data_IF_501252228017
#
_entry.id   IF_501252228017
#
_cell.length_a   1.000
_cell.length_b   1.000
_cell.length_c   1.000
_cell.angle_alpha   90.00
_cell.angle_beta   90.00
_cell.angle_gamma   90.00
#
_symmetry.space_group_name_H-M   'P 1'
#
loop_
_entity.id
_entity.type
_entity.pdbx_description
1 polymer ?
#
# COMPACT_ATOMS: atom_id res chain seq x y z
N UNK A 1 9.73 -24.03 20.84
CA UNK A 1 9.17 -23.04 20.04
C UNK A 1 9.77 -23.37 18.72
N UNK A 2 9.03 -23.73 17.51
CA UNK A 2 9.07 -23.88 15.99
C UNK A 2 8.77 -22.24 15.47
N UNK A 3 10.15 -21.99 15.41
CA UNK A 3 10.27 -20.33 14.28
C UNK A 3 10.29 -20.82 13.28
N UNK A 4 9.02 -20.21 12.43
CA UNK A 4 8.39 -19.98 11.05
C UNK A 4 9.63 -19.68 10.41
N UNK A 5 10.59 -20.17 9.71
CA UNK A 5 11.64 -19.61 9.41
C UNK A 5 11.36 -19.76 7.72
N UNK A 6 10.99 -18.24 7.51
CA UNK A 6 10.84 -17.72 6.07
C UNK A 6 12.25 -17.75 5.35
N UNK A 7 12.35 -18.45 4.04
CA UNK A 7 13.32 -18.18 3.39
C UNK A 7 13.69 -16.90 3.41
N UNK A 8 15.51 -16.77 2.92
CA UNK A 8 15.81 -15.29 2.90
C UNK A 8 15.56 -14.37 1.58
N UNK A 9 15.12 -15.05 0.78
CA UNK A 9 14.40 -14.77 -0.46
C UNK A 9 13.41 -13.90 -0.26
N UNK A 10 12.47 -14.46 1.00
CA UNK A 10 11.18 -13.73 0.97
C UNK A 10 11.23 -11.67 1.50
N UNK A 11 12.80 -11.76 2.57
CA UNK A 11 13.15 -11.01 2.97
C UNK A 11 13.35 -9.87 1.86
N UNK A 12 14.46 -10.56 1.05
CA UNK A 12 14.75 -9.51 -0.19
C UNK A 12 13.93 -9.02 -0.98
N UNK A 13 13.03 -10.24 -1.40
CA UNK A 13 11.76 -9.56 -2.52
C UNK A 13 10.81 -8.58 -1.61
N UNK A 14 10.70 -8.31 -0.35
CA UNK A 14 10.11 -7.33 0.47
C UNK A 14 11.10 -6.30 0.67
N UNK A 15 12.25 -6.36 0.95
CA UNK A 15 13.37 -4.92 0.91
C UNK A 15 12.76 -4.33 -0.95
N UNK A 16 13.47 -4.98 -1.82
CA UNK A 16 13.60 -4.82 -3.21
C UNK A 16 12.19 -4.19 -3.41
N UNK A 17 11.06 -4.48 -3.26
CA UNK A 17 9.73 -3.80 -3.39
C UNK A 17 9.58 -2.47 -3.10
N UNK A 18 10.02 -2.28 -1.63
CA UNK A 18 10.02 -1.47 -0.46
C UNK A 18 10.91 -0.35 -1.28
N UNK A 19 12.32 -0.46 -1.71
CA UNK A 19 13.19 0.44 -2.47
C UNK A 19 12.52 0.27 -3.88
N UNK A 20 12.29 -0.15 -4.90
CA UNK A 20 11.50 0.09 -5.69
C UNK A 20 10.37 0.92 -5.50
N UNK A 21 9.20 0.80 -4.53
CA UNK A 21 8.29 1.83 -4.39
C UNK A 21 8.71 3.44 -4.09
N UNK A 22 9.93 3.52 -3.28
CA UNK A 22 11.16 4.88 -2.56
C UNK A 22 10.85 5.28 -3.74
N UNK A 23 11.87 4.38 -4.87
CA UNK A 23 12.60 5.28 -6.13
C UNK A 23 11.58 5.70 -6.93
N UNK A 24 10.44 4.93 -6.91
CA UNK A 24 9.69 5.72 -7.68
C UNK A 24 8.87 6.78 -7.50
N UNK A 25 8.41 6.92 -5.97
CA UNK A 25 7.97 8.35 -5.42
C UNK A 25 9.04 9.29 -5.09
N UNK A 26 10.44 9.09 -5.25
CA UNK A 26 11.62 10.34 -5.04
C UNK A 26 11.87 10.48 -6.12
N UNK A 27 12.04 9.59 -6.86
CA UNK A 27 12.40 9.62 -8.63
C UNK A 27 11.47 10.07 -9.63
N UNK A 28 10.04 9.71 -9.93
CA UNK A 28 9.23 9.98 -10.80
C UNK A 28 8.57 10.65 -10.39
N UNK A 29 7.13 10.80 -9.28
CA UNK A 29 6.28 11.31 -8.92
C UNK A 29 6.90 12.80 -8.09
N UNK A 30 8.14 13.06 -7.88
CA UNK A 30 8.79 14.67 -6.89
C UNK A 30 9.25 15.05 -8.56
N UNK A 31 9.13 14.24 -9.39
CA UNK A 31 10.04 15.11 -10.60
C UNK A 31 8.94 16.13 -11.21
N UNK A 32 7.98 16.14 -10.93
CA UNK A 32 7.14 17.27 -11.88
C UNK A 32 5.95 18.08 -10.43
N UNK A 33 7.02 19.30 -10.55
CA UNK A 33 6.49 20.64 -10.49
C UNK A 33 5.68 21.18 -10.16
N UNK A 34 4.76 20.63 -10.68
CA UNK A 34 3.17 20.82 -11.77
C UNK A 34 1.85 20.38 -10.77
N UNK A 35 1.23 21.14 -10.33
CA UNK A 35 -0.22 20.61 -9.86
C UNK A 35 -0.82 19.79 -10.87
N UNK A 36 -0.88 18.34 -10.08
CA UNK A 36 -1.53 17.50 -11.11
C UNK A 36 -2.95 17.50 -11.40
N UNK A 37 -2.53 17.30 -12.81
CA UNK A 37 -4.22 17.35 -12.81
C UNK A 37 -5.19 16.29 -12.07
N UNK A 38 -6.61 16.73 -12.01
CA UNK A 38 -7.39 15.24 -11.84
C UNK A 38 -7.17 13.99 -11.84
N UNK A 39 -7.10 13.74 -13.50
CA UNK A 39 -6.81 12.60 -14.04
C UNK A 39 -5.44 11.76 -13.67
N UNK A 40 -4.49 12.95 -13.55
CA UNK A 40 -3.22 12.47 -12.79
C UNK A 40 -3.47 12.09 -11.29
N UNK A 41 -3.86 12.66 -10.47
CA UNK A 41 -3.88 12.26 -9.22
C UNK A 41 -4.86 10.79 -8.64
N UNK A 42 -5.83 10.61 -10.19
CA UNK A 42 -6.43 9.62 -9.94
C UNK A 42 -5.63 7.80 -10.03
N UNK A 43 -5.27 8.70 -11.43
CA UNK A 43 -3.82 6.99 -11.87
C UNK A 43 -2.67 7.09 -10.67
N UNK A 44 -2.33 8.23 -10.31
CA UNK A 44 -1.27 7.59 -9.17
C UNK A 44 -1.90 6.98 -7.48
N UNK A 45 -3.46 7.47 -7.72
CA UNK A 45 -4.11 6.74 -6.69
C UNK A 45 -4.29 4.96 -6.58
N UNK A 46 -4.83 5.14 -8.28
CA UNK A 46 -4.81 3.70 -8.49
C UNK A 46 -3.43 2.67 -9.03
N UNK A 47 -2.63 3.37 -8.95
CA UNK A 47 -0.94 2.80 -9.28
C UNK A 47 -0.79 2.07 -7.81
N UNK A 48 -0.58 3.10 -6.53
CA UNK A 48 -0.94 2.66 -5.46
C UNK A 48 -1.50 1.73 -4.99
N UNK A 49 -2.89 1.71 -5.01
CA UNK A 49 -3.73 0.61 -5.13
C UNK A 49 -3.22 -0.98 -5.76
N UNK A 50 -3.11 -0.49 -7.15
CA UNK A 50 -2.74 -1.67 -7.67
C UNK A 50 -1.53 -2.96 -7.17
N UNK A 51 -0.64 -1.54 -6.83
CA UNK A 51 0.58 -2.20 -6.27
C UNK A 51 0.79 -2.93 -4.51
N UNK A 52 -0.41 -2.33 -4.06
CA UNK A 52 -0.41 -2.93 -2.71
C UNK A 52 -1.75 -4.61 -2.84
N UNK A 53 -2.49 -4.42 -3.64
CA UNK A 53 -3.14 -5.43 -3.93
C UNK A 53 -2.31 -6.78 -4.89
N UNK A 54 -1.22 -6.59 -6.02
CA UNK A 54 -0.22 -7.24 -6.04
C UNK A 54 0.41 -7.77 -5.34
N UNK A 55 0.94 -6.83 -4.59
CA UNK A 55 1.76 -7.28 -3.00
C UNK A 55 1.15 -8.72 -1.98
N UNK A 56 -0.42 -8.45 -1.96
CA UNK A 56 -1.42 -9.22 -1.42
C UNK A 56 -1.60 -10.34 -2.42
N UNK A 57 -1.77 -10.22 -3.34
CA UNK A 57 -2.03 -11.33 -4.37
C UNK A 57 -0.44 -12.12 -3.88
N UNK A 58 0.54 -11.59 -3.88
CA UNK A 58 2.67 -12.14 -3.49
C UNK A 58 2.29 -12.98 -2.47
N UNK A 59 1.90 -12.13 -1.40
CA UNK A 59 1.88 -12.92 0.15
C UNK A 59 1.13 -14.09 0.12
N UNK A 60 -0.70 -14.23 -0.61
CA UNK A 60 -0.81 -15.17 -1.02
C UNK A 60 -0.59 -16.45 -1.78
N UNK A 61 0.00 -16.37 -2.85
CA UNK A 61 0.76 -16.84 -3.38
C UNK A 61 2.43 -18.34 -2.88
N UNK A 62 2.98 -17.35 -1.75
CA UNK A 62 3.83 -17.68 -1.30
C UNK A 62 3.16 -18.12 0.01
N UNK A 63 2.50 -17.60 0.92
CA UNK A 63 2.31 -18.65 1.70
C UNK A 63 1.35 -19.91 1.50
N UNK A 64 1.04 -19.99 0.46
CA UNK A 64 -0.12 -21.44 0.14
C UNK A 64 0.89 -22.33 -1.05
N UNK A 65 2.23 -21.41 -0.86
CA UNK A 65 3.14 -22.69 -1.62
C UNK A 65 4.13 -23.29 -0.43
N UNK A 66 4.47 -22.61 0.74
CA UNK A 66 5.26 -22.87 2.02
C UNK A 66 4.01 -23.78 3.08
N UNK A 67 3.09 -23.37 2.69
CA UNK A 67 2.26 -23.92 4.09
C UNK A 67 0.83 -24.33 3.31
N UNK A 68 -0.28 -24.32 3.14
CA UNK A 68 -1.77 -24.47 2.61
C UNK A 68 -2.54 -23.38 1.83
N UNK A 69 -3.58 -23.46 1.16
CA UNK A 69 -3.87 -22.30 0.75
C UNK A 69 -5.09 -21.53 1.87
N UNK A 70 -5.51 -22.89 2.51
CA UNK A 70 -6.06 -21.45 3.42
C UNK A 70 -5.53 -21.00 4.10
N UNK A 71 -3.88 -21.06 4.83
CA UNK A 71 -2.82 -20.02 5.27
C UNK A 71 -2.76 -19.23 4.59
N UNK A 72 -2.76 -19.04 3.46
CA UNK A 72 -2.24 -18.64 2.19
C UNK A 72 -3.37 -17.14 1.92
N UNK A 73 -4.67 -17.57 1.83
CA UNK A 73 -6.05 -17.19 2.17
C UNK A 73 -6.05 -16.41 3.31
N UNK A 74 -6.15 -16.90 4.68
CA UNK A 74 -5.74 -16.04 5.70
C UNK A 74 -4.89 -15.04 6.02
N UNK A 75 -3.69 -15.19 5.33
CA UNK A 75 -2.85 -13.98 5.49
C UNK A 75 -2.87 -12.98 4.20
N UNK A 76 -3.46 -13.16 3.22
CA UNK A 76 -3.91 -12.42 2.07
C UNK A 76 -4.99 -11.79 3.04
N UNK A 77 -5.99 -12.38 3.71
CA UNK A 77 -6.86 -11.67 4.30
C UNK A 77 -6.94 -10.50 5.46
N UNK A 78 -5.60 -10.93 6.14
CA UNK A 78 -5.07 -10.12 6.86
C UNK A 78 -4.44 -8.34 6.53
N UNK A 79 -3.74 -8.99 5.51
CA UNK A 79 -2.69 -7.96 5.82
C UNK A 79 -3.84 -6.92 4.41
N UNK A 80 -4.83 -7.12 3.39
CA UNK A 80 -6.15 -6.50 2.78
C UNK A 80 -6.66 -5.65 3.92
N UNK A 81 -7.65 -6.32 5.26
CA UNK A 81 -7.77 -5.86 5.74
C UNK A 81 -6.89 -4.93 6.91
N UNK A 82 -6.28 -5.27 6.64
CA UNK A 82 -4.54 -4.13 7.89
C UNK A 82 -5.05 -2.80 6.52
N UNK A 83 -4.48 -2.95 5.02
CA UNK A 83 -4.77 -2.36 4.36
C UNK A 83 -5.86 -1.18 4.21
N UNK A 84 -6.69 -1.97 4.23
CA UNK A 84 -8.39 -1.18 3.77
C UNK A 84 -8.51 -0.52 5.15
N UNK A 85 -8.13 -0.80 6.59
CA UNK A 85 -8.04 -0.21 7.77
C UNK A 85 -7.51 1.49 7.39
N UNK A 86 -6.08 0.43 7.42
CA UNK A 86 -5.31 1.89 7.13
C UNK A 86 -5.70 3.20 6.28
N UNK A 87 -6.09 2.53 5.03
CA UNK A 87 -7.14 3.50 4.01
C UNK A 87 -8.04 4.24 4.49
N UNK A 88 -9.10 3.66 5.26
CA UNK A 88 -9.94 4.25 5.69
C UNK A 88 -9.50 5.55 6.59
N UNK A 89 -8.60 5.06 7.87
CA UNK A 89 -8.22 6.13 8.96
C UNK A 89 -7.43 7.28 8.61
N UNK A 90 -6.80 6.97 6.76
CA UNK A 90 -6.30 8.38 6.34
C UNK A 90 -6.80 8.94 5.79
N UNK A 91 -7.91 8.56 5.10
CA UNK A 91 -9.49 8.72 4.56
C UNK A 91 -10.08 10.15 5.10
N UNK A 92 -9.86 9.05 6.53
CA UNK A 92 -10.99 9.92 7.68
C UNK A 92 -10.27 11.24 8.29
N UNK A 93 -8.98 11.12 7.91
CA UNK A 93 -7.62 12.24 8.69
C UNK A 93 -7.98 13.36 7.58
N UNK A 94 -8.25 12.71 6.64
CA UNK A 94 -8.17 13.81 5.14
C UNK A 94 -9.35 14.70 4.86
N UNK A 95 -10.51 14.31 5.80
CA UNK A 95 -11.98 15.04 5.39
C UNK A 95 -12.17 15.36 6.53
N UNK A 96 -11.41 15.35 8.03
CA UNK A 96 -11.20 16.22 8.87
C UNK A 96 -10.39 17.18 8.62
N UNK A 97 -9.28 17.16 8.31
CA UNK A 97 -8.70 18.13 8.05
C UNK A 97 -8.87 19.17 6.82
N UNK A 98 -9.93 18.79 6.07
CA UNK A 98 -9.87 19.29 4.60
C UNK A 98 -11.58 20.55 5.45
N UNK A 99 -11.90 19.73 6.45
CA UNK A 99 -13.26 20.71 6.99
C UNK A 99 -12.71 21.65 7.70
N UNK A 100 -12.03 21.75 8.38
CA UNK A 100 -11.40 22.30 9.80
C UNK A 100 -10.52 23.46 8.61
N UNK A 101 -10.09 23.25 7.39
CA UNK A 101 -9.61 24.84 6.36
C UNK A 101 -10.74 25.11 5.83
N UNK A 102 -11.53 24.76 5.53
CA UNK A 102 -12.74 25.59 5.28
C UNK A 102 -13.84 26.15 5.80
N UNK A 103 -13.70 26.14 7.71
CA UNK A 103 -14.30 27.03 8.83
C UNK A 103 -13.26 28.30 8.03
N UNK A 104 -11.91 28.16 8.30
CA UNK A 104 -11.19 29.07 8.39
C UNK A 104 -10.87 30.35 6.84
N UNK A 105 -11.82 29.64 6.37
CA UNK A 105 -11.72 30.04 4.62
C UNK A 105 -12.88 30.98 4.73
N UNK A 106 -13.61 31.00 5.71
CA UNK A 106 -15.15 31.01 5.57
C UNK A 106 -15.59 32.77 6.20
N UNK A 107 -14.35 32.92 7.44
CA UNK A 107 -14.14 34.15 8.41
C UNK A 107 -12.59 34.98 7.77
#
# INVERSE_FOLDING_TARGET
MNTIEYPFWVWVTFFAAVLIALFVDLGIANRRSHAPTRRETFIWSGVWISLALSFNFFVYWVVSSYYNSAMGLLKAKEFLTGYLIELSLSVDNLFCFSAYLQLFQSS
#
